data_IF_780188587005
#
_entry.id   IF_780188587005
#
_cell.length_a   1.000
_cell.length_b   1.000
_cell.length_c   1.000
_cell.angle_alpha   90.00
_cell.angle_beta   90.00
_cell.angle_gamma   90.00
#
_symmetry.space_group_name_H-M   'P 1'
#
loop_
_entity.id
_entity.type
_entity.pdbx_description
1 polymer ?
#
# COMPACT_ATOMS: atom_id res chain seq x y z
N UNK A 1 -3.61 0.71 14.70
CA UNK A 1 -3.48 1.16 13.27
C UNK A 1 -3.68 -0.66 13.03
N UNK A 2 -5.30 -0.83 12.61
CA UNK A 2 -6.12 -2.24 11.89
C UNK A 2 -5.98 -1.59 10.13
N UNK A 3 -5.04 -2.05 9.37
CA UNK A 3 -5.72 -1.79 8.07
C UNK A 3 -7.01 -2.78 7.79
N UNK A 4 -7.98 -1.71 7.55
CA UNK A 4 -9.20 -2.54 7.29
C UNK A 4 -9.46 -2.90 6.09
N UNK A 5 -8.94 -3.92 5.54
CA UNK A 5 -9.08 -4.20 4.33
C UNK A 5 -10.44 -4.67 3.83
N UNK A 6 -11.47 -3.73 4.27
CA UNK A 6 -12.55 -4.07 3.57
C UNK A 6 -12.58 -4.47 1.69
N UNK A 7 -12.97 -5.74 1.48
CA UNK A 7 -13.41 -5.38 -0.27
C UNK A 7 -14.24 -4.68 -0.24
N UNK A 8 -14.38 -4.55 -1.44
CA UNK A 8 -15.44 -3.20 -2.47
C UNK A 8 -15.58 -4.57 -2.89
N UNK A 9 -17.16 -4.71 -3.29
CA UNK A 9 -17.91 -5.74 -3.86
C UNK A 9 -17.95 -5.86 -5.40
N UNK A 10 -17.07 -6.68 -5.77
CA UNK A 10 -17.05 -6.59 -7.18
C UNK A 10 -18.40 -7.19 -7.65
N UNK A 11 -18.62 -6.12 -8.84
CA UNK A 11 -20.40 -6.76 -9.74
C UNK A 11 -19.73 -7.87 -10.51
N UNK A 12 -20.60 -8.86 -10.29
CA UNK A 12 -20.04 -9.91 -11.02
C UNK A 12 -20.56 -10.45 -12.45
N UNK A 13 -19.59 -9.90 -13.27
CA UNK A 13 -19.89 -10.08 -14.75
C UNK A 13 -20.05 -11.91 -14.82
N UNK A 14 -20.82 -12.15 -15.58
CA UNK A 14 -20.70 -13.86 -15.90
C UNK A 14 -19.41 -14.01 -16.81
N UNK A 15 -17.98 -14.19 -16.01
CA UNK A 15 -16.85 -14.23 -16.88
C UNK A 15 -16.75 -16.03 -17.44
N UNK A 16 -17.03 -16.13 -18.42
CA UNK A 16 -17.05 -17.60 -19.46
C UNK A 16 -15.01 -17.89 -19.37
N UNK A 17 -14.60 -17.66 -18.47
CA UNK A 17 -13.27 -18.14 -18.54
C UNK A 17 -12.35 -18.86 -17.66
N UNK A 18 -11.62 -19.39 -18.70
CA UNK A 18 -11.25 -21.48 -18.19
C UNK A 18 -10.51 -20.95 -16.78
N UNK A 19 -10.90 -21.83 -15.85
CA UNK A 19 -10.43 -21.47 -14.49
C UNK A 19 -8.85 -21.72 -14.81
N UNK A 20 -8.33 -20.86 -14.03
CA UNK A 20 -6.77 -21.23 -14.10
C UNK A 20 -6.61 -22.13 -12.93
N UNK A 21 -5.82 -23.39 -13.77
CA UNK A 21 -5.61 -24.35 -13.10
C UNK A 21 -4.06 -24.70 -12.10
N UNK A 22 -3.33 -23.50 -12.42
CA UNK A 22 -1.95 -23.07 -12.21
C UNK A 22 -1.93 -22.44 -10.48
N UNK A 23 -3.43 -21.65 -10.20
CA UNK A 23 -3.77 -21.03 -9.00
C UNK A 23 -4.39 -21.90 -8.26
N UNK A 24 -5.26 -22.67 -8.13
CA UNK A 24 -6.30 -23.76 -8.02
C UNK A 24 -4.87 -25.10 -6.80
N UNK A 25 -3.78 -25.34 -7.88
CA UNK A 25 -2.96 -25.91 -7.25
C UNK A 25 -2.07 -24.76 -6.00
N UNK A 26 -1.87 -23.68 -6.26
CA UNK A 26 -1.23 -22.35 -5.53
C UNK A 26 -1.39 -22.33 -3.95
N UNK A 27 -3.47 -22.35 -4.41
CA UNK A 27 -4.32 -22.03 -3.18
C UNK A 27 -3.80 -23.50 -2.71
N UNK A 28 -3.99 -24.53 -3.06
CA UNK A 28 -4.04 -25.48 -2.18
C UNK A 28 -2.45 -25.91 -1.22
N UNK A 29 -1.63 -25.35 -2.30
CA UNK A 29 0.26 -25.26 -1.75
C UNK A 29 0.29 -23.99 -0.58
N UNK A 30 -0.38 -23.13 -0.45
CA UNK A 30 -0.35 -22.11 0.30
C UNK A 30 -1.43 -22.51 1.62
N UNK A 31 -2.30 -22.90 1.20
CA UNK A 31 -2.95 -23.62 2.99
C UNK A 31 -2.63 -24.45 3.31
N UNK A 32 -1.64 -25.41 2.59
CA UNK A 32 -0.55 -26.56 3.56
C UNK A 32 0.62 -25.79 4.24
N UNK A 33 1.13 -24.59 3.54
CA UNK A 33 2.30 -24.17 4.07
C UNK A 33 1.66 -23.21 5.41
N UNK A 34 0.29 -22.78 4.97
CA UNK A 34 -0.31 -21.90 6.33
C UNK A 34 -0.64 -22.67 7.56
N UNK A 35 -1.24 -24.38 7.44
CA UNK A 35 -0.92 -24.85 8.28
C UNK A 35 0.20 -25.23 9.14
N UNK A 36 1.21 -25.52 8.51
CA UNK A 36 2.08 -25.71 9.04
C UNK A 36 3.41 -24.21 9.18
N UNK A 37 2.28 -23.24 9.72
CA UNK A 37 3.29 -22.26 9.81
C UNK A 37 4.59 -21.40 9.59
N UNK A 38 4.16 -21.51 8.11
CA UNK A 38 4.89 -21.08 6.84
C UNK A 38 3.86 -20.23 5.78
N UNK A 39 3.69 -19.10 7.28
CA UNK A 39 3.40 -17.80 6.57
C UNK A 39 3.54 -16.87 5.49
N UNK A 40 5.16 -16.80 5.42
CA UNK A 40 6.08 -16.15 4.34
C UNK A 40 5.68 -16.87 3.35
N UNK A 41 6.34 -18.36 3.31
CA UNK A 41 5.94 -18.91 1.92
C UNK A 41 4.52 -19.21 1.31
N UNK A 42 3.89 -19.01 2.08
CA UNK A 42 2.02 -18.86 1.51
C UNK A 42 1.97 -17.33 0.88
N UNK A 43 2.44 -16.93 1.66
CA UNK A 43 2.24 -15.27 1.36
C UNK A 43 2.84 -15.46 -0.17
N UNK A 44 3.84 -15.53 -0.42
CA UNK A 44 5.25 -15.88 -1.65
C UNK A 44 4.28 -16.48 -2.30
N UNK A 45 3.99 -18.01 -2.30
CA UNK A 45 3.36 -18.70 -3.63
C UNK A 45 1.86 -18.09 -4.14
N UNK A 46 0.91 -17.10 -2.98
CA UNK A 46 0.13 -16.63 -3.94
C UNK A 46 0.10 -15.42 -4.05
N UNK A 47 1.30 -14.69 -4.02
CA UNK A 47 1.77 -13.49 -4.79
C UNK A 47 2.13 -13.49 -5.98
N UNK A 48 2.41 -14.60 -6.34
CA UNK A 48 2.93 -14.49 -7.94
C UNK A 48 1.31 -14.68 -8.39
N UNK A 49 0.28 -14.85 -7.84
CA UNK A 49 -0.71 -14.83 -8.68
C UNK A 49 -1.73 -13.97 -8.87
N UNK A 50 -1.22 -12.80 -8.01
CA UNK A 50 -2.33 -11.36 -8.19
C UNK A 50 -2.23 -10.91 -9.62
N UNK A 51 -1.54 -10.95 -10.36
CA UNK A 51 -1.37 -9.96 -11.44
C UNK A 51 -1.76 -11.15 -12.81
N UNK A 52 -1.91 -12.26 -12.64
CA UNK A 52 -2.11 -14.11 -13.12
C UNK A 52 -3.06 -13.56 -14.38
N UNK A 53 -3.24 -13.78 -15.51
CA UNK A 53 -4.43 -13.24 -16.80
C UNK A 53 -5.13 -14.57 -16.23
N UNK A 54 -6.41 -14.42 -16.71
CA UNK A 54 -7.45 -15.53 -17.08
C UNK A 54 -7.66 -16.06 -15.66
N UNK A 55 -7.99 -15.78 -14.58
CA UNK A 55 -8.70 -15.54 -13.85
C UNK A 55 -10.23 -15.45 -13.86
N UNK A 56 -11.19 -16.44 -13.19
CA UNK A 56 -11.90 -16.43 -13.20
C UNK A 56 -12.70 -15.12 -11.90
N UNK A 57 -13.74 -14.40 -11.70
CA UNK A 57 -13.86 -13.81 -10.31
C UNK A 57 -13.98 -14.38 -9.19
N UNK A 58 -14.39 -15.60 -9.08
CA UNK A 58 -14.51 -16.73 -8.25
C UNK A 58 -13.29 -16.65 -7.47
N UNK A 59 -12.28 -16.92 -8.55
CA UNK A 59 -10.77 -17.43 -8.11
C UNK A 59 -10.07 -15.89 -7.84
N UNK A 60 -10.48 -14.64 -8.13
CA UNK A 60 -9.70 -14.14 -7.62
C UNK A 60 -10.31 -13.50 -6.28
N UNK A 61 -11.87 -14.13 -6.01
CA UNK A 61 -11.94 -13.76 -4.61
C UNK A 61 -11.72 -14.88 -3.81
N UNK A 62 -10.94 -16.01 -4.09
CA UNK A 62 -10.51 -16.66 -3.35
C UNK A 62 -9.18 -16.94 -2.90
N UNK A 63 -8.34 -16.03 -3.83
CA UNK A 63 -6.95 -15.82 -3.90
C UNK A 63 -7.09 -14.20 -2.81
N UNK A 64 -8.00 -13.46 -2.81
CA UNK A 64 -7.93 -12.07 -2.22
C UNK A 64 -8.22 -12.69 -0.95
N UNK A 65 -9.07 -13.23 -0.46
CA UNK A 65 -9.47 -14.09 1.08
C UNK A 65 -8.43 -14.49 1.45
N UNK A 66 -7.04 -15.03 1.06
CA UNK A 66 -5.77 -15.47 1.66
C UNK A 66 -5.12 -14.60 1.41
N UNK A 67 -4.59 -13.79 0.59
CA UNK A 67 -3.39 -12.75 0.44
C UNK A 67 -4.06 -11.93 1.44
N UNK A 68 -4.62 -11.09 1.90
CA UNK A 68 -5.69 -10.43 3.14
C UNK A 68 -4.96 -10.23 3.85
N UNK A 69 -5.63 -11.50 4.83
CA UNK A 69 -4.83 -12.59 5.95
C UNK A 69 -3.30 -12.18 6.37
N UNK A 70 -2.72 -13.14 5.01
CA UNK A 70 -1.61 -13.31 5.26
C UNK A 70 -0.97 -12.13 5.22
N UNK A 71 -0.88 -11.17 4.16
CA UNK A 71 -0.20 -10.05 4.43
C UNK A 71 0.01 -9.48 5.23
N UNK A 72 -0.98 -9.25 6.09
CA UNK A 72 -1.53 -7.98 7.45
C UNK A 72 -0.55 -9.33 8.56
N UNK A 73 -0.78 -10.27 8.17
CA UNK A 73 0.22 -11.13 9.29
C UNK A 73 1.43 -11.55 8.80
N UNK A 74 2.16 -11.49 7.96
CA UNK A 74 3.59 -11.75 7.50
C UNK A 74 4.38 -10.24 7.72
N UNK A 75 3.72 -8.92 7.01
CA UNK A 75 4.32 -7.72 6.80
C UNK A 75 3.83 -7.16 8.18
N UNK A 76 2.61 -7.02 8.69
CA UNK A 76 2.53 -5.56 9.43
C UNK A 76 2.22 -6.31 10.65
N UNK A 77 2.21 -7.44 11.43
CA UNK A 77 2.17 -8.22 12.41
C UNK A 77 3.03 -7.74 13.53
N UNK A 78 3.27 -7.94 14.69
CA UNK A 78 4.91 -7.52 15.49
C UNK A 78 5.61 -9.00 15.16
N UNK A 79 5.37 -10.15 14.36
CA UNK A 79 5.79 -11.80 14.28
C UNK A 79 6.84 -11.14 13.34
N UNK A 80 8.05 -12.37 13.55
CA UNK A 80 9.56 -11.56 12.73
C UNK A 80 9.63 -12.82 11.92
N UNK A 81 8.51 -12.44 10.50
CA UNK A 81 8.94 -13.91 9.34
C UNK A 81 9.21 -13.12 8.45
N UNK A 82 9.69 -12.06 8.48
CA UNK A 82 10.01 -11.41 7.24
C UNK A 82 11.91 -11.37 7.11
N UNK A 83 12.48 -10.34 8.48
CA UNK A 83 14.08 -10.54 9.07
C UNK A 83 13.73 -10.73 10.18
N UNK A 84 15.23 -11.39 10.96
CA UNK A 84 15.43 -11.14 12.36
C UNK A 84 14.83 -9.52 13.30
N UNK A 85 14.51 -9.89 14.16
CA UNK A 85 14.14 -8.55 15.02
C UNK A 85 16.14 -8.12 15.30
N UNK A 86 15.29 -6.56 14.93
CA UNK A 86 16.47 -5.53 15.10
C UNK A 86 16.35 -5.43 16.40
N UNK A 87 18.13 -5.42 16.82
CA UNK A 87 18.37 -4.64 18.58
C UNK A 87 18.55 -3.26 18.15
N UNK A 88 17.77 -2.66 19.18
CA UNK A 88 18.27 -0.93 19.08
C UNK A 88 19.34 -1.06 19.56
N UNK A 89 20.27 0.04 18.95
CA UNK A 89 22.09 0.50 19.42
C UNK A 89 21.29 1.51 20.70
N UNK A 90 22.75 1.66 21.37
CA UNK A 90 23.12 2.68 22.37
C UNK A 90 23.09 4.13 21.14
N UNK A 91 21.92 5.32 21.15
CA UNK A 91 21.85 6.54 20.94
C UNK A 91 21.50 6.08 19.53
N UNK A 92 20.23 4.86 18.70
CA UNK A 92 19.92 4.69 17.60
C UNK A 92 18.48 5.03 18.28
N UNK A 93 17.90 5.77 16.99
CA UNK A 93 16.37 5.99 17.26
C UNK A 93 15.67 5.55 15.57
N UNK A 94 14.31 5.07 15.89
CA UNK A 94 13.66 4.87 15.25
C UNK A 94 13.89 5.53 13.50
N UNK A 95 13.80 6.16 13.50
CA UNK A 95 14.43 6.73 12.45
C UNK A 95 15.81 6.47 11.54
N UNK A 96 16.54 6.16 12.40
CA UNK A 96 18.16 5.34 11.81
C UNK A 96 17.78 3.91 11.78
N UNK A 97 16.67 3.33 12.40
CA UNK A 97 16.61 1.90 12.20
C UNK A 97 16.02 1.70 10.34
N UNK A 98 14.60 2.86 10.71
CA UNK A 98 13.76 2.61 9.68
C UNK A 98 14.70 3.21 7.94
N UNK A 99 16.07 4.03 8.03
CA UNK A 99 16.85 4.33 6.91
C UNK A 99 17.83 2.96 6.62
N UNK A 100 18.23 2.24 7.80
CA UNK A 100 18.97 1.15 7.59
C UNK A 100 17.76 0.20 6.08
N UNK A 101 16.85 -0.27 6.89
CA UNK A 101 15.84 -1.23 6.31
C UNK A 101 14.92 0.00 4.55
N UNK A 102 15.40 0.88 5.00
CA UNK A 102 14.77 1.42 3.70
C UNK A 102 12.83 1.71 3.10
N UNK A 103 12.22 1.82 4.68
CA UNK A 103 11.20 2.06 5.26
C UNK A 103 10.66 3.55 5.80
N UNK A 104 9.51 3.78 5.78
CA UNK A 104 9.20 5.05 6.13
C UNK A 104 9.20 4.90 8.08
N UNK A 105 9.75 5.37 8.82
CA UNK A 105 9.77 5.35 10.42
C UNK A 105 8.36 5.40 10.75
N UNK A 106 7.51 5.99 9.90
CA UNK A 106 5.96 6.11 10.40
C UNK A 106 5.25 4.34 10.38
N UNK A 107 6.00 3.37 9.42
CA UNK A 107 5.56 2.40 9.39
C UNK A 107 6.37 1.62 10.64
N UNK A 108 7.39 1.09 10.68
CA UNK A 108 7.87 0.90 11.85
C UNK A 108 7.23 0.89 13.26
N UNK A 109 6.96 2.37 13.60
CA UNK A 109 6.21 2.82 14.45
C UNK A 109 5.23 2.07 14.77
N UNK A 110 4.17 2.00 13.73
CA UNK A 110 3.08 1.49 13.69
C UNK A 110 3.37 -0.15 13.90
N UNK A 111 3.76 -0.77 13.43
CA UNK A 111 4.18 -2.46 13.38
C UNK A 111 4.62 -2.25 14.69
N UNK A 112 5.43 -1.53 15.58
CA UNK A 112 5.69 -2.00 16.61
C UNK A 112 4.98 -1.15 18.24
N UNK A 113 3.99 -0.78 17.76
CA UNK A 113 3.28 0.49 18.72
C UNK A 113 3.70 1.48 19.68
N UNK A 114 5.36 1.98 18.43
CA UNK A 114 5.63 3.12 19.01
C UNK A 114 5.03 3.82 19.08
N UNK A 115 4.92 4.96 20.05
CA UNK A 115 3.92 6.31 20.19
C UNK A 115 5.04 7.46 19.78
N UNK A 116 6.28 7.36 20.54
CA UNK A 116 7.06 8.17 20.01
C UNK A 116 8.54 7.58 19.18
N UNK A 117 8.53 8.12 18.11
CA UNK A 117 9.82 7.87 17.66
C UNK A 117 11.64 7.65 18.33
N UNK A 118 11.58 8.64 18.49
CA UNK A 118 12.43 9.18 19.58
C UNK A 118 13.42 8.48 20.96
N UNK A 119 12.14 8.19 21.67
CA UNK A 119 12.46 7.26 22.77
C UNK A 119 12.23 6.10 23.09
N UNK A 120 12.89 5.51 21.79
CA UNK A 120 13.11 3.75 21.69
C UNK A 120 14.06 3.77 22.54
N UNK A 121 14.05 2.76 23.69
CA UNK A 121 14.95 2.29 24.33
C UNK A 121 15.99 1.44 23.62
N UNK A 122 17.39 1.41 23.92
CA UNK A 122 18.53 0.46 23.57
C UNK A 122 18.54 -0.61 23.99
N UNK A 123 18.62 -1.55 22.88
CA UNK A 123 18.18 -2.98 23.66
C UNK A 123 16.42 -3.82 23.48
N UNK A 124 15.90 -2.50 22.77
CA UNK A 124 14.79 -3.11 22.51
C UNK A 124 14.16 -3.79 20.95
N UNK A 125 13.99 -4.87 21.17
CA UNK A 125 13.57 -5.52 19.52
C UNK A 125 12.97 -5.17 18.90
N UNK A 126 12.97 -4.81 17.79
CA UNK A 126 12.02 -4.06 16.64
C UNK A 126 11.58 -5.13 15.34
N UNK A 127 10.49 -5.35 15.54
CA UNK A 127 9.89 -6.03 14.10
C UNK A 127 10.28 -4.88 13.03
N UNK A 128 10.97 -5.63 12.08
CA UNK A 128 11.57 -4.88 10.84
C UNK A 128 11.55 -5.69 9.63
N UNK A 129 11.14 -4.71 8.43
CA UNK A 129 11.10 -5.33 6.99
C UNK A 129 12.02 -4.87 6.13
N UNK A 130 12.23 -4.85 5.63
CA UNK A 130 13.48 -4.37 4.44
C UNK A 130 12.41 -3.95 3.08
N UNK A 131 12.40 -2.68 2.54
CA UNK A 131 12.13 -2.08 1.72
C UNK A 131 12.65 -1.85 0.59
N UNK A 132 12.37 -0.88 -0.34
CA UNK A 132 11.50 -0.18 -0.21
C UNK A 132 9.82 -0.88 -1.30
N UNK A 133 9.54 -0.19 -0.68
CA UNK A 133 7.83 -0.49 -1.25
C UNK A 133 7.36 0.05 -2.54
N UNK A 134 7.00 -0.75 -3.23
CA UNK A 134 6.54 -0.52 -4.93
C UNK A 134 4.83 -0.48 -4.95
N UNK A 135 4.45 0.04 -5.22
CA UNK A 135 2.99 0.56 -5.65
C UNK A 135 2.35 -0.15 -7.52
N UNK A 136 1.30 -0.66 -8.05
CA UNK A 136 1.38 -0.56 -8.83
C UNK A 136 -0.77 0.14 -8.68
N UNK A 137 -0.95 1.13 -10.02
CA UNK A 137 -2.02 1.31 -10.20
C UNK A 137 -3.03 0.87 -11.34
N UNK A 138 -4.37 0.09 -11.14
CA UNK A 138 -4.71 -0.41 -12.32
C UNK A 138 -5.97 0.79 -12.43
N UNK A 139 -5.91 1.28 -13.61
CA UNK A 139 -7.18 2.49 -14.20
C UNK A 139 -8.30 2.19 -14.16
N UNK A 140 -8.32 0.61 -14.86
CA UNK A 140 -9.63 -0.26 -14.74
C UNK A 140 -10.35 -0.56 -14.21
N UNK A 141 -9.83 -1.28 -12.85
CA UNK A 141 -10.04 -1.67 -11.55
C UNK A 141 -10.08 -0.75 -10.69
N UNK A 142 -9.67 0.80 -10.72
CA UNK A 142 -9.80 1.34 -9.57
C UNK A 142 -8.95 1.37 -9.03
N UNK A 143 -8.14 0.28 -8.46
CA UNK A 143 -7.02 -0.25 -7.41
C UNK A 143 -5.91 0.02 -7.32
N UNK A 144 -5.34 0.37 -6.23
CA UNK A 144 -3.63 0.92 -6.12
C UNK A 144 -3.35 -0.23 -5.43
N UNK A 145 -2.46 -1.08 -5.21
CA UNK A 145 -1.61 -2.74 -4.96
C UNK A 145 -0.44 -1.88 -5.04
N UNK A 146 -0.29 -2.31 -3.31
CA UNK A 146 0.93 -2.35 -2.72
C UNK A 146 2.05 -3.97 -2.80
N UNK A 147 3.69 -4.15 -2.90
CA UNK A 147 3.98 -4.85 -2.68
C UNK A 147 5.39 -4.39 -2.27
N UNK A 148 6.08 -5.41 -1.14
CA UNK A 148 7.12 -5.71 -1.09
C UNK A 148 7.92 -6.51 -1.70
N UNK A 149 8.40 -6.17 -2.34
CA UNK A 149 9.43 -7.23 -3.35
C UNK A 149 8.70 -7.81 -4.00
N UNK A 150 8.42 -8.78 -4.25
CA UNK A 150 7.46 -9.79 -4.80
C UNK A 150 6.13 -10.38 -4.03
N UNK A 151 6.26 -9.63 -2.42
CA UNK A 151 4.87 -10.23 -1.70
C UNK A 151 3.88 -9.14 -1.73
N UNK A 152 2.83 -9.75 -1.95
CA UNK A 152 1.44 -8.81 -2.09
C UNK A 152 1.71 -8.14 -0.76
N UNK A 153 1.39 -6.84 -0.60
CA UNK A 153 1.31 -6.31 0.55
C UNK A 153 -0.22 -5.26 0.69
N UNK A 154 -1.30 -5.48 0.19
CA UNK A 154 -2.23 -4.80 -0.05
C UNK A 154 -2.91 -4.27 -0.87
N UNK A 155 -4.51 -3.56 -0.90
CA UNK A 155 -4.61 -3.14 -1.77
C UNK A 155 -5.66 -1.89 -1.49
N UNK A 156 -5.91 -1.44 -2.26
CA UNK A 156 -6.68 0.25 -1.70
C UNK A 156 -7.38 0.55 -3.00
N UNK A 157 -8.76 1.06 -2.25
CA UNK A 157 -9.83 1.40 -3.99
C UNK A 157 -9.20 2.74 -3.93
N UNK A 158 -8.96 3.12 -4.92
CA UNK A 158 -8.98 4.53 -5.74
C UNK A 158 -9.99 5.37 -6.78
N UNK A 159 -9.54 6.96 -7.00
CA UNK A 159 -10.43 7.17 -7.79
C UNK A 159 -9.27 8.16 -8.72
N UNK A 160 -9.89 8.75 -9.99
CA UNK A 160 -8.56 8.39 -10.90
C UNK A 160 -9.49 10.17 -11.76
N UNK A 161 -8.56 10.90 -11.38
CA UNK A 161 -8.64 12.40 -11.92
C UNK A 161 -8.40 12.36 -13.56
N UNK A 162 -9.26 13.31 -14.08
CA UNK A 162 -10.22 13.63 -15.83
C UNK A 162 -8.92 14.07 -16.71
N UNK A 163 -8.32 15.09 -16.13
CA UNK A 163 -7.68 16.36 -16.44
C UNK A 163 -6.18 16.70 -15.91
N UNK A 164 -5.34 16.19 -15.89
CA UNK A 164 -4.76 15.40 -17.16
C UNK A 164 -4.96 13.91 -16.43
N UNK A 165 -5.68 13.06 -17.58
CA UNK A 165 -5.56 11.64 -16.74
C UNK A 165 -4.27 11.55 -16.54
N UNK A 166 -4.14 10.42 -15.32
CA UNK A 166 -2.71 9.21 -15.32
C UNK A 166 -2.54 8.74 -16.58
N UNK A 167 -1.08 8.53 -17.13
CA UNK A 167 -1.12 8.10 -18.00
C UNK A 167 0.19 6.59 -18.04
N UNK A 168 -0.10 5.65 -18.60
CA UNK A 168 0.99 4.18 -17.96
C UNK A 168 2.17 4.60 -18.36
N UNK A 169 2.84 3.91 -17.33
CA UNK A 169 4.06 3.53 -17.16
C UNK A 169 4.62 3.76 -15.88
N UNK A 170 5.65 3.81 -15.62
CA UNK A 170 6.30 3.82 -14.04
C UNK A 170 6.86 5.03 -13.82
N UNK A 171 6.83 5.58 -12.23
CA UNK A 171 6.94 6.60 -12.21
C UNK A 171 8.21 6.56 -10.26
N UNK A 172 8.23 7.20 -9.81
CA UNK A 172 8.93 7.43 -9.02
C UNK A 172 8.19 8.61 -7.72
N UNK A 173 8.04 8.27 -6.61
CA UNK A 173 7.94 9.43 -5.43
C UNK A 173 8.86 10.28 -5.37
N UNK A 174 8.53 11.63 -5.77
CA UNK A 174 9.86 12.29 -5.93
C UNK A 174 9.85 13.34 -4.33
N UNK A 175 8.79 13.57 -3.85
CA UNK A 175 8.22 14.02 -2.98
C UNK A 175 7.06 13.56 -2.27
N UNK A 176 7.46 13.67 -0.68
CA UNK A 176 6.23 13.86 0.50
C UNK A 176 5.92 14.81 1.09
N UNK A 177 4.50 15.24 1.18
CA UNK A 177 3.95 16.20 2.03
C UNK A 177 2.74 15.93 2.79
N UNK A 178 2.67 16.83 4.10
CA UNK A 178 1.44 16.58 4.65
C UNK A 178 0.61 17.67 5.09
N UNK A 179 1.26 18.99 4.12
CA UNK A 179 0.57 20.30 4.43
C UNK A 179 0.21 20.87 3.11
N UNK A 180 0.36 20.00 1.77
CA UNK A 180 0.34 20.71 0.71
C UNK A 180 -0.97 21.96 0.99
N UNK A 181 -1.16 23.11 0.12
CA UNK A 181 -1.96 23.81 -0.01
C UNK A 181 -2.60 23.54 -1.12
N UNK A 182 -3.73 24.21 -0.94
CA UNK A 182 -4.61 24.08 -2.52
C UNK A 182 -4.49 24.93 -2.45
N UNK A 183 -5.10 25.90 -4.33
CA UNK A 183 -5.51 27.57 -4.40
C UNK A 183 -6.49 27.41 -5.19
N UNK A 184 -7.42 27.85 -4.86
CA UNK A 184 -8.88 27.82 -5.33
C UNK A 184 -8.75 28.28 -6.80
N UNK A 185 -10.25 28.48 -7.30
CA UNK A 185 -9.65 28.96 -8.92
C UNK A 185 -9.68 30.60 -8.77
N UNK A 186 -9.97 31.11 -7.75
CA UNK A 186 -9.63 32.74 -7.28
C UNK A 186 -8.39 32.88 -6.93
N UNK A 187 -7.35 31.78 -6.78
CA UNK A 187 -5.82 32.09 -6.01
C UNK A 187 -5.67 32.07 -4.79
N UNK A 188 -7.11 32.24 -3.63
CA UNK A 188 -6.99 31.68 -2.47
C UNK A 188 -6.49 30.72 -2.02
N UNK A 189 -5.48 30.55 -0.94
CA UNK A 189 -4.89 29.48 -0.49
C UNK A 189 -5.74 28.37 0.56
N UNK A 190 -6.53 26.91 0.21
CA UNK A 190 -6.92 26.57 0.93
C UNK A 190 -5.74 25.58 1.75
N UNK A 191 -6.04 25.75 3.21
CA UNK A 191 -4.67 25.00 3.82
C UNK A 191 -4.90 22.97 3.72
N UNK A 192 -4.14 22.13 3.96
CA UNK A 192 -4.34 20.93 4.03
C UNK A 192 -5.55 20.20 4.70
N UNK A 193 -5.95 20.74 5.87
CA UNK A 193 -6.98 20.48 6.91
C UNK A 193 -7.96 20.91 6.56
N UNK A 194 -8.14 21.66 5.83
CA UNK A 194 -9.59 22.47 5.06
C UNK A 194 -10.62 21.26 4.75
N UNK A 195 -11.59 20.95 4.71
CA UNK A 195 -12.23 19.86 4.46
C UNK A 195 -13.04 20.70 2.61
N UNK A 196 -12.42 21.70 2.58
CA UNK A 196 -12.70 22.49 0.79
C UNK A 196 -11.08 22.15 -0.04
N UNK A 197 -10.07 21.18 0.59
CA UNK A 197 -9.17 21.36 0.14
C UNK A 197 -8.74 19.68 -0.61
N UNK A 198 -8.95 19.91 -2.14
CA UNK A 198 -9.47 18.18 -2.53
C UNK A 198 -8.51 17.33 -2.57
N UNK A 199 -7.09 17.64 -2.13
CA UNK A 199 -5.62 16.99 -1.90
C UNK A 199 -6.01 16.13 -0.32
N UNK A 200 -6.80 16.59 0.50
CA UNK A 200 -6.81 15.95 2.14
C UNK A 200 -5.42 16.52 2.42
N UNK A 201 -4.61 15.51 3.91
CA UNK A 201 -4.07 15.62 4.45
C UNK A 201 -2.49 15.15 3.94
N UNK A 202 -2.15 14.23 2.71
CA UNK A 202 -1.15 13.84 2.21
C UNK A 202 -0.83 13.38 0.76
N UNK A 203 0.09 14.08 0.46
CA UNK A 203 0.65 14.28 -1.14
C UNK A 203 1.88 13.78 -1.46
N UNK A 204 1.87 12.73 -2.05
CA UNK A 204 3.17 11.97 -3.06
C UNK A 204 2.93 12.85 -4.07
N UNK A 205 4.65 13.53 -4.75
CA UNK A 205 4.56 13.78 -5.82
C UNK A 205 5.10 12.83 -7.01
N UNK A 206 4.40 12.57 -8.18
CA UNK A 206 5.05 11.67 -9.11
C UNK A 206 5.99 12.33 -10.50
N UNK A 207 5.68 14.05 -10.05
CA UNK A 207 6.27 14.81 -11.15
C UNK A 207 4.97 14.71 -12.21
N UNK A 208 5.42 16.01 -13.33
CA UNK A 208 4.75 16.10 -14.20
C UNK A 208 2.88 16.14 -14.12
N UNK A 209 2.92 16.97 -12.68
CA UNK A 209 1.35 17.30 -12.46
C UNK A 209 0.87 15.91 -12.11
N UNK A 210 1.59 14.90 -12.02
CA UNK A 210 0.99 13.47 -11.35
C UNK A 210 0.95 13.13 -10.02
N UNK A 211 0.37 12.70 -8.81
CA UNK A 211 0.36 12.64 -7.37
C UNK A 211 -0.35 11.70 -7.42
N UNK A 212 -0.02 11.14 -5.97
CA UNK A 212 -1.02 10.38 -5.06
C UNK A 212 -1.40 10.89 -4.08
N UNK A 213 -2.80 11.28 -3.73
CA UNK A 213 -3.24 12.15 -2.31
C UNK A 213 -4.23 11.88 -1.77
N UNK A 214 -4.29 11.98 -0.74
CA UNK A 214 -6.28 11.87 0.08
C UNK A 214 -7.40 12.65 -0.71
N UNK A 215 -8.24 13.01 -0.17
CA UNK A 215 -9.48 13.57 -0.19
C UNK A 215 -10.04 13.54 1.23
N UNK A 216 -10.36 14.88 1.59
CA UNK A 216 -11.04 15.16 2.82
C UNK A 216 -12.29 14.56 3.59
N UNK A 217 -12.84 13.70 2.35
CA UNK A 217 -14.07 12.50 3.03
C UNK A 217 -13.96 11.50 2.46
N UNK A 218 -14.57 11.55 1.33
CA UNK A 218 -14.08 10.32 0.10
C UNK A 218 -13.37 10.79 -0.67
N UNK A 219 -13.04 9.18 -1.26
CA UNK A 219 -11.88 9.11 -2.49
C UNK A 219 -12.97 9.80 -4.06
N UNK A 220 -12.45 10.52 -4.31
CA UNK A 220 -12.94 11.53 -5.50
C UNK A 220 -12.49 12.17 -6.64
N UNK A 221 -12.70 11.92 -8.16
CA UNK A 221 -11.84 12.15 -9.03
C UNK A 221 -11.91 13.89 -8.80
N UNK A 222 -10.72 14.10 -9.19
CA UNK A 222 -10.12 15.83 -9.65
C UNK A 222 -10.01 16.07 -10.67
N UNK A 223 -9.80 17.39 -11.13
CA UNK A 223 -9.51 18.10 -12.26
C UNK A 223 -7.97 18.21 -12.29
N UNK A 224 -7.31 17.43 -11.79
CA UNK A 224 -5.93 17.71 -11.79
C UNK A 224 -4.91 16.43 -11.19
N UNK A 225 -5.16 15.86 -12.61
CA UNK A 225 -4.36 15.11 -12.99
C UNK A 225 -3.91 13.70 -11.47
N UNK A 226 -5.11 13.69 -10.93
CA UNK A 226 -4.44 12.69 -9.62
C UNK A 226 -4.96 11.64 -9.34
N UNK A 227 -4.56 10.07 -8.82
CA UNK A 227 -4.45 9.21 -7.93
C UNK A 227 -5.22 9.74 -6.45
N UNK A 228 -6.60 9.40 -6.38
CA UNK A 228 -7.08 9.91 -5.00
C UNK A 228 -7.38 8.57 -3.84
N UNK A 229 -6.92 8.57 -2.87
CA UNK A 229 -7.44 7.52 -1.60
C UNK A 229 -8.79 8.41 -0.95
N UNK A 230 -9.50 7.61 -0.25
CA UNK A 230 -10.03 7.92 1.03
C UNK A 230 -9.02 8.07 2.26
N UNK A 231 -9.45 9.00 3.20
CA UNK A 231 -8.77 9.47 4.32
C UNK A 231 -7.78 8.52 4.48
N UNK A 232 -8.51 7.39 5.27
CA UNK A 232 -7.59 6.72 6.03
C UNK A 232 -6.87 5.71 5.06
N UNK A 233 -6.97 5.15 3.84
CA UNK A 233 -6.02 4.65 3.03
C UNK A 233 -4.99 5.82 2.46
N UNK A 234 -5.53 6.95 2.39
CA UNK A 234 -4.17 7.84 2.29
C UNK A 234 -2.93 7.81 3.32
N UNK A 235 -3.82 7.70 4.44
CA UNK A 235 -2.56 8.07 5.59
C UNK A 235 -1.71 6.53 5.36
N UNK A 236 -2.47 5.48 5.59
CA UNK A 236 -2.20 4.09 5.46
C UNK A 236 -0.79 4.09 4.29
N UNK A 237 -1.30 4.38 3.19
CA UNK A 237 -0.76 4.45 1.88
C UNK A 237 0.89 5.41 1.83
N UNK A 238 0.63 7.18 2.46
CA UNK A 238 1.46 7.44 2.72
C UNK A 238 2.52 7.19 3.71
N UNK A 239 2.29 6.26 4.67
CA UNK A 239 3.28 5.78 6.06
C UNK A 239 3.89 4.46 5.17
N UNK A 240 3.88 3.45 4.19
CA UNK A 240 4.12 2.83 3.88
C UNK A 240 5.09 3.02 2.60
N UNK A 241 4.85 4.03 1.73
CA UNK A 241 5.50 4.34 0.47
C UNK A 241 6.98 5.45 1.02
N UNK A 242 7.75 4.96 0.44
CA UNK A 242 8.72 5.94 0.70
C UNK A 242 8.95 7.08 -0.58
N UNK A 243 9.69 7.95 -0.36
CA UNK A 243 10.29 8.78 -1.28
C UNK A 243 11.44 7.67 -2.33
N UNK A 244 11.03 7.80 -3.45
CA UNK A 244 12.12 7.26 -4.06
C UNK A 244 11.41 5.47 -4.37
N UNK A 245 10.00 5.25 -4.32
CA UNK A 245 9.40 3.95 -3.96
C UNK A 245 8.89 3.95 -5.47
N UNK A 246 8.78 3.39 -6.26
CA UNK A 246 8.37 3.10 -7.97
C UNK A 246 6.59 2.44 -7.74
N UNK A 247 6.00 3.35 -9.02
CA UNK A 247 4.59 3.56 -9.00
C UNK A 247 4.63 3.48 -10.55
N UNK A 248 3.99 2.15 -10.72
CA UNK A 248 3.43 1.39 -12.10
C UNK A 248 2.02 1.61 -12.38
N UNK A 249 1.62 2.46 -13.20
CA UNK A 249 0.03 2.76 -13.84
C UNK A 249 -0.01 1.93 -15.16
N UNK A 250 -1.01 0.77 -15.01
CA UNK A 250 -1.41 0.23 -15.91
C UNK A 250 -2.97 0.32 -16.42
N UNK A 251 -3.43 -0.01 -17.44
CA UNK A 251 -4.54 -0.36 -17.40
C UNK A 251 -5.28 -1.37 -16.53
#
# INVERSE_FOLDING_TARGET
YMLDLKGGGSNLATDTTTPNLGLMNAIETADRQFLSDKRRDALATLSIFYNAPNMTGEQRSQLLARLDPLAREVIYSQRHLLEQPHRVGQNETLIDVASIYQVPWQLLANINQINDPVTVLPGTELKVLRGPFRAEVHLETKELTLFLGDLYAGRFPIEIGVDPMPRLGTYTIQDKKTDKTYYDREGNPVPSESPENPFGQVWMDLGGMLSIHGSPDAAAPTNQGCISLAPDYAQDVYGILSQGSSITIRR
#
